data_IF_000732409578
#
_entry.id   IF_000732409578
#
_cell.length_a   1.000
_cell.length_b   1.000
_cell.length_c   1.000
_cell.angle_alpha   90.00
_cell.angle_beta   90.00
_cell.angle_gamma   90.00
#
_symmetry.space_group_name_H-M   'P 1'
#
loop_
_entity.id
_entity.type
_entity.pdbx_description
1 polymer ?
#
# COMPACT_ATOMS: atom_id res chain seq x y z
N UNK A 1 -13.14 30.23 -1.87
CA UNK A 1 -11.96 28.44 -2.36
C UNK A 1 -11.96 27.47 -0.91
N UNK A 2 -12.28 26.62 -1.08
CA UNK A 2 -11.75 25.49 0.47
C UNK A 2 -10.40 24.92 0.02
N UNK A 3 -10.08 24.46 1.05
CA UNK A 3 -9.05 23.82 1.34
C UNK A 3 -8.61 22.80 2.72
N UNK A 4 -8.04 21.66 2.66
CA UNK A 4 -7.93 20.89 3.22
C UNK A 4 -6.67 21.13 4.30
N UNK A 5 -6.94 21.61 4.78
CA UNK A 5 -5.46 22.69 5.71
C UNK A 5 -4.57 21.10 6.49
N UNK A 6 -5.29 20.19 6.42
CA UNK A 6 -4.73 18.57 7.32
C UNK A 6 -5.83 17.95 6.63
N UNK A 7 -5.27 16.68 6.28
CA UNK A 7 -5.95 15.43 5.86
C UNK A 7 -5.61 14.03 5.62
N UNK A 8 -6.50 12.95 5.89
CA UNK A 8 -5.98 11.50 5.85
C UNK A 8 -5.58 10.96 7.19
N UNK A 9 -4.45 11.54 7.80
CA UNK A 9 -4.14 10.90 9.27
C UNK A 9 -4.07 9.18 8.75
N UNK A 10 -3.69 8.78 7.75
CA UNK A 10 -3.33 7.27 7.37
C UNK A 10 -2.31 6.79 8.21
N UNK A 11 -2.80 5.42 9.27
CA UNK A 11 -1.03 4.58 9.48
C UNK A 11 -0.77 3.50 8.97
N UNK A 12 0.46 3.98 8.90
CA UNK A 12 1.15 2.50 8.37
C UNK A 12 2.44 2.23 8.68
N UNK A 13 2.90 0.91 9.00
CA UNK A 13 4.20 0.26 8.55
C UNK A 13 4.78 -0.22 7.58
N UNK A 14 6.07 0.25 7.19
CA UNK A 14 6.67 -0.21 5.63
C UNK A 14 6.30 -1.77 5.72
N UNK A 15 5.56 -2.31 4.89
CA UNK A 15 6.05 -3.48 4.42
C UNK A 15 5.45 -4.76 5.54
N UNK A 16 4.60 -4.01 6.68
CA UNK A 16 3.84 -4.85 7.56
C UNK A 16 2.40 -5.06 6.55
N UNK A 17 1.73 -6.34 6.87
CA UNK A 17 0.33 -7.03 6.19
C UNK A 17 -0.43 -7.37 7.27
N UNK A 18 -0.86 -6.96 7.85
CA UNK A 18 -1.49 -7.85 8.79
C UNK A 18 -3.08 -8.46 8.22
N UNK A 19 -3.67 -9.26 8.65
CA UNK A 19 -4.82 -10.06 8.16
C UNK A 19 -5.54 -10.59 9.83
N UNK A 20 -7.08 -10.56 9.66
CA UNK A 20 -7.92 -9.46 8.15
C UNK A 20 -7.55 -8.57 7.72
N UNK A 21 -7.66 -8.52 6.60
CA UNK A 21 -8.44 -7.12 5.82
C UNK A 21 -9.89 -6.09 6.59
N UNK A 22 -9.81 -5.18 6.53
CA UNK A 22 -11.03 -4.62 7.59
C UNK A 22 -11.83 -4.49 5.66
N UNK A 23 -13.10 -5.02 5.99
CA UNK A 23 -14.36 -4.79 5.07
C UNK A 23 -14.60 -2.97 4.66
N UNK A 24 -13.66 -2.13 4.59
CA UNK A 24 -13.88 -0.74 4.76
C UNK A 24 -12.82 -0.21 3.64
N UNK A 25 -13.28 1.06 2.74
CA UNK A 25 -12.07 1.49 2.40
C UNK A 25 -11.72 2.47 3.30
N UNK A 26 -11.71 2.70 4.37
CA UNK A 26 -11.16 3.62 5.54
C UNK A 26 -11.42 3.25 6.97
N UNK A 27 -10.95 2.58 7.65
CA UNK A 27 -10.74 2.27 9.19
C UNK A 27 -10.26 2.68 10.13
N UNK A 28 -10.27 2.92 11.40
CA UNK A 28 -9.59 3.38 12.39
C UNK A 28 -8.78 2.11 12.79
N UNK A 29 -7.37 2.36 13.21
CA UNK A 29 -6.49 1.02 13.17
C UNK A 29 -6.97 0.83 14.56
N UNK A 30 -7.05 -0.86 15.19
CA UNK A 30 -7.34 -1.04 16.36
C UNK A 30 -6.83 -2.57 16.31
N UNK A 31 -6.80 -3.64 17.10
CA UNK A 31 -6.36 -4.96 17.02
C UNK A 31 -7.41 -5.98 16.40
N UNK A 32 -8.34 -5.35 15.92
CA UNK A 32 -9.19 -6.29 14.62
C UNK A 32 -8.94 -5.53 13.62
N UNK A 33 -8.77 -4.35 13.70
CA UNK A 33 -8.56 -3.73 12.27
C UNK A 33 -7.10 -2.65 11.98
N UNK A 34 -6.45 -4.14 11.05
CA UNK A 34 -5.32 -3.78 10.80
C UNK A 34 -4.38 -3.10 11.35
N UNK A 35 -4.19 -3.56 12.58
CA UNK A 35 -3.41 -2.96 13.89
C UNK A 35 -2.98 -4.44 14.93
N UNK A 36 -1.38 -3.91 15.56
CA UNK A 36 -1.14 -5.14 16.38
C UNK A 36 -0.78 -4.29 17.28
N UNK A 37 -0.81 -4.54 18.79
CA UNK A 37 -0.84 -3.43 20.01
C UNK A 37 0.67 -4.28 20.80
N UNK A 38 1.01 -5.61 20.28
CA UNK A 38 2.10 -6.19 20.74
C UNK A 38 3.51 -5.91 20.15
N UNK A 39 3.52 -5.82 18.65
CA UNK A 39 4.47 -5.68 17.74
C UNK A 39 4.48 -4.04 17.22
N UNK A 40 3.30 -3.46 17.92
CA UNK A 40 3.38 -1.81 17.57
C UNK A 40 3.86 -1.63 15.84
N UNK A 41 2.63 -2.54 15.65
CA UNK A 41 2.99 -1.96 13.97
C UNK A 41 1.29 -1.70 13.32
N UNK A 42 1.13 -1.18 12.16
CA UNK A 42 0.09 -0.78 11.27
C UNK A 42 0.36 -1.47 10.08
N UNK A 43 -0.79 -2.17 9.58
CA UNK A 43 -0.75 -2.45 8.50
C UNK A 43 -0.59 -1.45 7.02
N UNK A 44 0.43 -1.86 6.12
CA UNK A 44 0.22 -0.97 4.98
C UNK A 44 -0.54 -1.19 3.89
N UNK A 45 -1.99 -1.82 4.02
CA UNK A 45 -3.28 -1.76 3.20
C UNK A 45 -3.50 -0.21 2.90
N UNK A 46 -3.20 0.67 3.55
CA UNK A 46 -2.99 2.23 3.56
C UNK A 46 -4.56 2.68 3.37
N UNK A 47 -5.48 1.72 4.02
CA UNK A 47 -6.79 2.07 4.40
C UNK A 47 -6.48 2.34 5.81
N UNK A 48 -6.19 2.02 7.27
CA UNK A 48 -5.89 1.99 7.89
C UNK A 48 -5.96 3.55 8.52
N UNK A 49 -6.71 4.25 9.44
CA UNK A 49 -6.42 5.66 10.02
C UNK A 49 -6.62 5.69 11.61
N UNK A 50 -5.97 6.97 12.00
CA UNK A 50 -6.71 7.90 13.39
C UNK A 50 -8.03 7.87 13.48
N UNK A 51 -8.66 7.69 14.30
CA UNK A 51 -10.22 7.81 14.98
C UNK A 51 -10.61 9.17 14.01
N UNK A 52 -9.94 10.28 14.04
CA UNK A 52 -10.45 11.20 13.33
C UNK A 52 -9.93 11.52 11.75
N UNK A 53 -9.24 10.68 11.59
CA UNK A 53 -8.88 10.51 9.66
C UNK A 53 -9.51 9.89 9.05
N UNK A 54 -8.94 9.30 8.13
CA UNK A 54 -9.36 8.46 6.58
C UNK A 54 -8.37 8.51 5.82
N UNK A 55 -8.44 7.35 4.77
CA UNK A 55 -7.83 6.51 3.64
C UNK A 55 -7.67 7.70 2.77
N UNK A 56 -6.68 7.64 1.83
CA UNK A 56 -5.74 8.26 0.97
C UNK A 56 -7.31 8.36 -0.20
N UNK A 57 -7.98 7.45 -0.81
CA UNK A 57 -8.66 7.06 -1.56
C UNK A 57 -10.46 7.86 -1.41
N UNK A 58 -10.32 7.53 0.26
CA UNK A 58 -11.40 7.93 0.46
C UNK A 58 -11.36 9.64 0.29
N UNK A 59 -9.76 10.16 0.60
CA UNK A 59 -9.84 11.47 0.41
C UNK A 59 -9.92 12.19 -1.06
N UNK A 60 -9.76 11.27 -2.13
CA UNK A 60 -9.52 11.14 -3.42
C UNK A 60 -10.70 11.15 -4.05
N UNK A 61 -11.80 10.29 -3.64
CA UNK A 61 -12.97 10.32 -3.99
C UNK A 61 -13.77 11.64 -3.54
N UNK A 62 -13.74 11.97 -2.38
CA UNK A 62 -14.42 13.63 -1.71
C UNK A 62 -14.03 14.44 -3.03
N UNK A 63 -12.21 14.65 -3.25
CA UNK A 63 -11.89 15.78 -3.75
C UNK A 63 -12.22 16.25 -5.08
N UNK A 64 -12.47 14.26 -5.64
CA UNK A 64 -12.96 14.29 -7.36
C UNK A 64 -14.62 14.54 -7.25
N UNK A 65 -15.43 14.63 -6.19
CA UNK A 65 -17.08 15.08 -5.96
C UNK A 65 -16.64 16.66 -5.70
N UNK A 66 -15.78 17.57 -5.26
CA UNK A 66 -15.91 18.20 -4.67
C UNK A 66 -14.73 19.72 -5.77
N UNK A 67 -15.33 19.96 -6.75
CA UNK A 67 -14.24 20.91 -7.60
C UNK A 67 -13.78 22.53 -6.76
N UNK A 68 -15.02 23.16 -5.96
CA UNK A 68 -14.76 23.46 -5.65
C UNK A 68 -13.24 24.07 -4.21
N UNK A 69 -13.13 22.69 -3.52
CA UNK A 69 -11.75 22.00 -2.71
C UNK A 69 -10.49 21.88 -3.69
N UNK A 70 -10.16 23.30 -3.47
CA UNK A 70 -8.64 23.50 -4.01
C UNK A 70 -7.33 22.62 -3.84
N UNK A 71 -7.44 21.32 -3.06
CA UNK A 71 -6.75 20.30 -2.59
C UNK A 71 -6.28 20.14 -1.11
N UNK A 72 -5.63 19.04 -0.59
CA UNK A 72 -5.62 18.95 0.34
C UNK A 72 -4.13 18.75 1.06
N UNK A 73 -3.46 19.28 2.06
CA UNK A 73 -1.78 18.81 2.84
C UNK A 73 -2.16 17.42 3.82
N UNK A 74 -1.43 16.73 3.18
CA UNK A 74 -1.68 15.21 4.18
C UNK A 74 -0.91 15.38 4.77
N UNK A 75 -1.33 14.55 6.31
CA UNK A 75 -1.05 14.30 7.23
C UNK A 75 -0.33 12.96 7.39
N UNK A 76 0.91 12.34 7.35
CA UNK A 76 2.10 13.61 6.78
C UNK A 76 2.84 13.01 5.49
N UNK A 77 3.71 13.96 4.73
CA UNK A 77 4.81 13.44 3.99
C UNK A 77 5.68 12.78 3.92
N UNK A 78 6.35 12.78 5.70
CA UNK A 78 7.40 12.11 6.15
C UNK A 78 6.99 11.58 7.61
N UNK A 79 7.11 10.32 7.82
CA UNK A 79 7.13 10.13 9.58
C UNK A 79 8.28 10.83 10.36
N UNK A 80 7.69 11.28 11.97
CA UNK A 80 8.55 12.07 12.59
C UNK A 80 9.35 11.58 13.45
N UNK A 81 9.94 12.37 15.00
CA UNK A 81 9.39 11.71 15.83
C UNK A 81 8.78 12.27 17.05
N UNK A 82 8.07 10.92 17.67
CA UNK A 82 6.75 11.46 18.82
C UNK A 82 5.66 11.12 18.00
N UNK A 83 4.75 11.34 18.52
CA UNK A 83 3.11 11.41 18.21
C UNK A 83 3.14 9.96 17.17
N UNK A 84 3.19 8.72 18.51
CA UNK A 84 3.12 7.35 18.04
C UNK A 84 2.06 6.88 18.11
N UNK A 85 0.69 7.66 17.30
CA UNK A 85 -0.92 7.34 17.29
C UNK A 85 -0.94 6.15 16.13
N UNK A 86 -1.37 4.55 16.85
CA UNK A 86 -1.83 4.41 18.28
C UNK A 86 -1.37 3.83 19.48
N UNK A 87 0.30 3.92 18.93
CA UNK A 87 1.24 3.22 20.03
C UNK A 87 2.07 4.37 20.96
N UNK A 88 1.85 4.08 21.89
CA UNK A 88 2.22 5.70 22.98
C UNK A 88 3.45 4.98 23.95
N UNK A 89 3.40 3.99 23.35
CA UNK A 89 4.76 3.44 23.76
C UNK A 89 6.13 3.20 22.73
N UNK A 90 5.17 3.56 21.31
CA UNK A 90 6.35 3.66 20.38
C UNK A 90 6.71 4.66 20.20
N UNK A 91 8.16 4.84 19.28
CA UNK A 91 9.33 6.42 19.79
C UNK A 91 8.65 7.60 18.83
N UNK A 92 7.75 6.90 17.52
CA UNK A 92 7.94 7.67 16.08
C UNK A 92 6.27 7.87 15.60
N UNK A 93 6.05 8.79 14.36
CA UNK A 93 4.86 8.05 14.05
C UNK A 93 4.48 7.25 13.32
N UNK A 94 3.59 7.26 12.52
CA UNK A 94 3.11 6.27 11.66
C UNK A 94 2.20 6.56 10.34
N UNK A 95 2.12 7.94 10.47
CA UNK A 95 1.07 8.55 9.75
C UNK A 95 2.10 9.45 8.17
N UNK A 96 3.42 9.04 7.66
CA UNK A 96 4.36 9.43 7.12
C UNK A 96 4.20 8.64 5.92
N UNK A 97 3.92 8.86 4.18
CA UNK A 97 3.75 8.56 3.36
C UNK A 97 5.08 7.92 2.72
N UNK A 98 5.62 8.72 3.56
CA UNK A 98 7.44 8.03 3.54
C UNK A 98 8.10 8.08 4.99
N UNK A 99 8.87 7.00 4.77
CA UNK A 99 9.20 6.65 6.79
C UNK A 99 10.52 7.29 7.13
N UNK A 100 10.89 7.77 8.66
CA UNK A 100 11.89 8.10 8.79
C UNK A 100 13.30 8.28 8.43
N UNK A 101 13.49 7.00 8.14
CA UNK A 101 14.74 7.15 6.73
C UNK A 101 14.66 7.70 5.30
N UNK A 102 13.58 7.84 4.97
CA UNK A 102 13.31 8.13 3.26
C UNK A 102 12.83 6.94 2.50
N UNK A 103 12.56 6.16 3.37
CA UNK A 103 11.98 5.04 2.40
C UNK A 103 10.39 5.05 2.43
N UNK A 104 10.04 5.12 0.90
CA UNK A 104 8.54 5.22 0.78
C UNK A 104 7.99 3.85 0.98
N UNK A 105 6.59 4.24 1.91
CA UNK A 105 5.59 2.96 2.19
C UNK A 105 4.77 2.79 0.67
N UNK A 106 3.61 2.39 0.97
CA UNK A 106 3.15 1.92 0.12
C UNK A 106 1.82 2.58 -0.70
N UNK A 107 1.64 3.81 0.40
CA UNK A 107 0.94 5.04 0.82
C UNK A 107 1.51 5.93 -0.64
N UNK A 108 2.72 6.08 -0.97
CA UNK A 108 3.76 6.99 -1.62
C UNK A 108 3.38 6.49 -3.29
N UNK A 109 2.86 5.70 -3.43
CA UNK A 109 2.61 4.95 -5.14
C UNK A 109 0.69 5.17 -5.00
N UNK A 110 0.15 5.16 -3.91
CA UNK A 110 -1.25 5.60 -4.15
C UNK A 110 -1.00 7.56 -4.97
N UNK A 111 -0.34 7.97 -4.15
CA UNK A 111 -0.51 9.68 -4.20
C UNK A 111 0.48 9.82 -5.75
N UNK A 112 1.24 8.91 -6.25
CA UNK A 112 2.16 8.79 -7.35
C UNK A 112 1.21 8.53 -8.42
N UNK A 113 0.23 7.81 -8.22
CA UNK A 113 -0.71 7.18 -9.55
C UNK A 113 -1.80 8.48 -9.67
N UNK A 114 -2.40 8.79 -8.41
CA UNK A 114 -3.05 9.80 -8.46
C UNK A 114 -2.43 11.31 -8.64
N UNK A 115 -1.28 11.74 -8.92
CA UNK A 115 -0.77 12.59 -8.95
C UNK A 115 -0.45 13.04 -10.66
N UNK A 116 0.18 11.96 -11.27
CA UNK A 116 1.17 11.76 -12.32
C UNK A 116 0.15 10.61 -13.19
N UNK A 117 -0.72 9.74 -13.00
CA UNK A 117 -1.40 8.57 -14.03
C UNK A 117 -2.01 10.17 -14.87
N UNK A 118 -1.75 9.90 -15.50
CA UNK A 118 -2.14 9.69 -17.04
C UNK A 118 -3.19 8.92 -17.57
N UNK A 119 -4.25 8.62 -18.50
CA UNK A 119 -4.59 7.52 -19.43
C UNK A 119 -3.23 6.47 -19.41
N UNK A 120 -3.31 5.05 -18.60
CA UNK A 120 -2.21 4.17 -18.70
C UNK A 120 -3.48 3.09 -19.44
N UNK A 121 -2.95 2.65 -20.87
CA UNK A 121 -3.39 1.54 -21.49
C UNK A 121 -3.07 0.19 -19.91
N UNK A 122 -4.29 -0.45 -20.22
CA UNK A 122 -4.61 -1.31 -18.93
C UNK A 122 -3.92 -2.66 -19.36
N UNK A 123 -2.44 -2.91 -18.99
CA UNK A 123 -2.24 -3.94 -19.08
C UNK A 123 -2.01 -4.94 -18.12
N UNK A 124 -2.86 -6.46 -18.78
CA UNK A 124 -2.66 -7.28 -17.98
C UNK A 124 -1.51 -8.26 -17.67
N UNK A 125 -0.76 -7.70 -16.20
CA UNK A 125 0.60 -8.44 -16.02
C UNK A 125 0.16 -9.60 -15.74
N UNK A 126 0.49 -10.63 -15.82
CA UNK A 126 0.98 -12.33 -15.49
C UNK A 126 2.18 -12.13 -14.76
N UNK A 127 2.18 -12.72 -13.42
CA UNK A 127 2.93 -12.90 -12.53
C UNK A 127 3.67 -14.33 -12.13
N UNK A 128 4.92 -14.82 -12.13
CA UNK A 128 5.34 -15.95 -12.19
C UNK A 128 6.16 -15.83 -11.23
N UNK A 129 6.72 -16.93 -10.85
CA UNK A 129 7.80 -17.90 -9.18
C UNK A 129 8.43 -18.70 -10.08
N UNK A 130 9.45 -18.65 -9.31
CA UNK A 130 10.36 -19.47 -9.43
C UNK A 130 10.77 -20.10 -8.32
N UNK A 131 11.00 -21.38 -7.31
CA UNK A 131 11.66 -21.88 -5.95
C UNK A 131 10.66 -20.69 -4.89
N UNK A 132 8.84 -20.72 -5.22
CA UNK A 132 7.79 -20.15 -4.16
C UNK A 132 6.91 -19.68 -5.17
N UNK A 133 5.52 -19.17 -4.07
CA UNK A 133 4.53 -18.91 -4.13
C UNK A 133 4.02 -17.65 -4.74
N UNK A 134 3.05 -17.40 -5.73
CA UNK A 134 2.02 -15.73 -5.46
C UNK A 134 1.53 -16.12 -4.41
N UNK A 135 1.18 -15.40 -3.74
CA UNK A 135 0.27 -15.22 -2.73
C UNK A 135 -0.95 -14.59 -2.66
N UNK A 136 -0.27 -13.26 -3.49
CA UNK A 136 -1.45 -12.07 -3.82
C UNK A 136 -1.11 -11.46 -4.70
N UNK A 137 -1.77 -10.40 -5.33
CA UNK A 137 -1.66 -9.43 -6.30
C UNK A 137 -2.86 -8.25 -6.18
N UNK A 138 -2.34 -7.41 -6.62
CA UNK A 138 -3.42 -6.06 -6.66
C UNK A 138 -3.00 -4.90 -6.98
N UNK A 139 -3.73 -3.53 -7.52
CA UNK A 139 -3.66 -2.62 -7.82
C UNK A 139 -4.17 -1.62 -7.42
N UNK A 140 -4.76 -1.58 -6.27
CA UNK A 140 -5.33 -0.43 -5.79
C UNK A 140 -6.78 0.48 -6.27
N UNK A 141 -7.08 -0.58 -7.63
CA UNK A 141 -8.18 -0.21 -8.41
C UNK A 141 -9.12 -0.20 -7.38
N UNK A 142 -10.17 0.13 -6.43
CA UNK A 142 -11.27 0.31 -5.80
C UNK A 142 -12.74 -0.57 -6.61
N UNK A 143 -12.12 -0.69 -8.16
CA UNK A 143 -13.63 -1.45 -8.98
C UNK A 143 -13.05 -2.63 -9.57
N UNK A 144 -11.97 -2.58 -9.26
CA UNK A 144 -11.06 -4.40 -9.64
C UNK A 144 -11.82 -5.60 -8.82
N UNK A 145 -12.87 -6.18 -9.22
CA UNK A 145 -13.17 -7.71 -8.57
C UNK A 145 -12.34 -8.92 -8.55
N UNK A 146 -11.05 -8.99 -9.16
CA UNK A 146 -10.20 -9.93 -9.44
C UNK A 146 -9.72 -10.31 -8.20
N UNK A 147 -9.64 -11.61 -7.94
CA UNK A 147 -9.29 -12.16 -6.86
C UNK A 147 -8.00 -11.80 -6.58
N UNK A 148 -7.55 -11.89 -5.23
CA UNK A 148 -6.27 -11.65 -4.86
C UNK A 148 -5.54 -12.11 -4.89
N UNK A 149 -5.49 -13.77 -4.87
CA UNK A 149 -4.58 -15.14 -5.31
C UNK A 149 -4.45 -15.01 -6.47
N UNK A 150 -5.10 -14.35 -7.73
CA UNK A 150 -5.46 -14.59 -9.28
C UNK A 150 -4.03 -14.24 -9.41
N UNK A 151 -2.54 -14.85 -10.85
CA UNK A 151 -1.66 -14.58 -10.86
C UNK A 151 -1.61 -13.46 -11.89
N UNK A 152 -2.98 -13.11 -12.68
CA UNK A 152 -3.28 -12.56 -13.42
C UNK A 152 -3.98 -10.76 -13.10
N UNK A 153 -3.10 -9.21 -13.14
CA UNK A 153 -3.64 -8.92 -12.37
C UNK A 153 -3.61 -7.36 -13.29
N UNK A 154 -4.40 -6.38 -13.88
CA UNK A 154 -4.49 -5.62 -14.37
C UNK A 154 -3.36 -4.25 -13.61
N UNK A 155 -2.59 -3.31 -14.49
CA UNK A 155 -2.29 -2.26 -14.15
C UNK A 155 -3.09 -1.13 -13.60
N UNK A 156 -3.19 -0.82 -12.44
CA UNK A 156 -3.88 0.70 -12.23
C UNK A 156 -3.12 1.82 -12.17
N UNK A 157 -3.38 3.03 -13.16
CA UNK A 157 -2.66 3.74 -13.14
C UNK A 157 -1.20 3.72 -13.63
N UNK A 158 -0.67 2.77 -14.03
CA UNK A 158 0.67 2.14 -14.59
C UNK A 158 1.21 0.68 -13.61
N UNK A 159 0.59 0.74 -12.16
CA UNK A 159 1.55 -0.54 -11.26
C UNK A 159 0.22 -1.18 -11.00
N UNK A 160 0.70 -2.46 -10.46
CA UNK A 160 0.33 -3.73 -9.88
C UNK A 160 1.49 -4.27 -8.69
N UNK A 161 1.13 -4.57 -7.88
CA UNK A 161 1.57 -5.43 -6.93
C UNK A 161 1.91 -6.99 -6.90
N UNK A 162 2.67 -7.22 -6.43
CA UNK A 162 3.03 -9.09 -6.62
C UNK A 162 3.52 -9.19 -5.57
N UNK A 163 2.61 -10.09 -4.35
CA UNK A 163 3.19 -10.59 -3.09
C UNK A 163 3.23 -11.98 -2.79
N UNK A 164 4.67 -12.64 -2.90
CA UNK A 164 5.16 -13.54 -2.97
C UNK A 164 6.07 -14.52 -1.63
N UNK A 165 6.09 -15.96 -1.53
CA UNK A 165 6.38 -16.48 -0.63
C UNK A 165 7.17 -17.51 -1.14
N UNK A 166 8.60 -17.61 -0.29
CA UNK A 166 8.93 -18.74 -0.18
C UNK A 166 8.80 -20.02 0.14
N UNK A 167 8.93 -20.97 -0.74
CA UNK A 167 9.06 -22.45 0.00
C UNK A 167 9.49 -22.45 1.52
N UNK A 168 8.39 -23.19 2.05
CA UNK A 168 9.27 -24.02 3.18
C UNK A 168 10.57 -24.59 3.12
N UNK A 169 12.10 -23.80 3.89
CA UNK A 169 12.83 -24.72 3.50
C UNK A 169 14.18 -24.29 2.29
N UNK A 170 13.22 -22.92 1.80
CA UNK A 170 13.90 -22.76 0.82
C UNK A 170 15.21 -22.01 0.75
N UNK A 171 16.17 -22.24 0.40
CA UNK A 171 17.72 -21.73 0.21
C UNK A 171 18.22 -20.92 -0.85
N UNK A 172 19.17 -19.62 -1.18
CA UNK A 172 19.61 -19.73 -2.56
C UNK A 172 18.96 -18.41 -2.90
N UNK A 173 17.75 -18.50 -3.91
CA UNK A 173 17.45 -17.26 -4.35
C UNK A 173 16.43 -17.91 -5.13
N UNK A 174 14.77 -17.06 -5.59
CA UNK A 174 14.15 -17.15 -6.11
C UNK A 174 13.62 -15.84 -7.30
N UNK A 175 12.83 -16.05 -8.10
CA UNK A 175 13.28 -15.54 -9.20
C UNK A 175 11.46 -15.02 -9.49
N UNK A 176 11.15 -13.55 -9.38
CA UNK A 176 9.84 -13.19 -9.44
C UNK A 176 10.02 -12.82 -11.13
N UNK A 177 9.21 -12.87 -12.47
CA UNK A 177 8.52 -12.46 -13.46
C UNK A 177 7.76 -12.13 -13.40
N UNK A 178 7.31 -10.40 -14.24
CA UNK A 178 5.97 -9.89 -14.28
C UNK A 178 6.18 -9.81 -16.33
N UNK A 179 5.00 -10.37 -16.71
CA UNK A 179 4.83 -10.01 -18.45
C UNK A 179 3.65 -9.68 -18.98
N UNK A 180 4.02 -8.82 -19.82
CA UNK A 180 2.38 -8.25 -20.28
C UNK A 180 2.80 -8.20 -21.97
N UNK A 181 1.41 -8.39 -22.42
CA UNK A 181 1.47 -8.21 -23.61
C UNK A 181 1.65 -7.59 -24.75
N UNK A 182 2.99 -7.36 -25.70
CA UNK A 182 3.39 -6.19 -26.07
C UNK A 182 4.77 -5.56 -25.37
N UNK A 183 5.28 -5.60 -24.45
CA UNK A 183 6.43 -5.50 -23.08
C UNK A 183 7.09 -6.53 -23.10
N UNK A 184 8.31 -5.55 -22.62
CA UNK A 184 9.80 -6.52 -21.85
C UNK A 184 9.29 -7.18 -21.00
N UNK A 185 9.79 -8.31 -20.31
CA UNK A 185 9.45 -8.98 -19.57
C UNK A 185 10.26 -8.36 -17.95
N UNK A 186 9.72 -8.05 -17.47
CA UNK A 186 10.38 -7.28 -15.74
C UNK A 186 10.60 -8.83 -15.18
N UNK A 187 11.60 -8.77 -14.51
CA UNK A 187 12.67 -9.55 -13.60
C UNK A 187 13.45 -8.98 -12.52
N UNK A 188 12.47 -9.40 -10.90
CA UNK A 188 13.76 -9.11 -9.75
C UNK A 188 13.92 -10.64 -9.12
N UNK A 189 14.92 -10.73 -8.54
CA UNK A 189 15.96 -11.59 -7.78
C UNK A 189 16.08 -11.57 -6.63
N UNK A 190 15.46 -12.21 -5.53
CA UNK A 190 15.27 -12.09 -4.00
C UNK A 190 16.41 -13.21 -3.79
N UNK A 191 16.87 -12.80 -2.31
CA UNK A 191 17.72 -13.49 -1.66
C UNK A 191 17.50 -13.72 -1.22
N UNK A 192 17.00 -15.21 -0.30
CA UNK A 192 16.68 -16.31 0.64
C UNK A 192 17.68 -15.93 1.82
N UNK A 193 17.50 -16.18 3.27
CA UNK A 193 18.42 -16.30 4.12
C UNK A 193 18.89 -17.24 4.25
N UNK A 194 19.72 -17.64 4.86
CA UNK A 194 20.13 -19.23 5.23
C UNK A 194 19.80 -19.00 7.02
N UNK A 195 18.43 -20.45 7.14
CA UNK A 195 18.37 -20.62 8.53
C UNK A 195 19.47 -21.35 9.18
#
# INVERSE_FOLDING_TARGET
MLQGSETASTLSTRGTYIFPVADAISAPVNDTSGGDSIGQKVSAYELYNSNFGSSPDKMFYHQDLNPYVAGEYVWTGFDYIGEPTPYYSARSSYCGIIDLAGFKKDRFWLYQARKYGGECEQFNFVFRIRAGEVVATDNGDPADMTAFPSKIRAAYSGLALCIVKAATGASGRFTVTASAGGLENGKVSVRLGST
#
